data_IF_594721943901
#
_entry.id   IF_594721943901
#
_cell.length_a   1.000
_cell.length_b   1.000
_cell.length_c   1.000
_cell.angle_alpha   90.00
_cell.angle_beta   90.00
_cell.angle_gamma   90.00
#
_symmetry.space_group_name_H-M   'P 1'
#
loop_
_entity.id
_entity.type
_entity.pdbx_description
1 polymer ?
#
# COMPACT_ATOMS: atom_id res chain seq x y z
N UNK A 1 -3.65 31.54 8.63
CA UNK A 1 -3.21 29.86 9.38
C UNK A 1 -1.78 29.83 9.33
N UNK A 2 -0.51 29.79 9.76
CA UNK A 2 0.40 29.26 9.60
C UNK A 2 0.88 28.13 10.20
N UNK A 3 1.34 27.32 9.43
CA UNK A 3 1.32 25.72 9.82
C UNK A 3 2.86 25.48 10.23
N UNK A 4 3.42 24.74 11.27
CA UNK A 4 4.84 24.73 11.65
C UNK A 4 5.31 23.35 10.81
N UNK A 5 6.30 23.37 10.15
CA UNK A 5 7.06 22.62 8.52
C UNK A 5 5.45 21.65 8.01
N UNK A 6 5.12 22.79 7.55
CA UNK A 6 3.81 22.15 6.36
C UNK A 6 4.69 21.68 5.29
N UNK A 7 3.91 20.38 5.32
CA UNK A 7 4.19 19.13 3.95
C UNK A 7 3.31 19.24 3.25
N UNK A 8 2.37 19.51 3.40
CA UNK A 8 0.95 19.46 2.55
C UNK A 8 -0.24 19.63 2.93
N UNK A 9 -1.13 20.30 2.01
CA UNK A 9 -3.06 20.58 2.74
C UNK A 9 -3.39 19.04 1.84
N UNK A 10 -4.03 18.04 2.80
CA UNK A 10 -4.47 17.16 2.04
C UNK A 10 -5.68 16.97 2.21
N UNK A 11 -6.52 17.20 0.89
CA UNK A 11 -7.78 17.31 0.95
C UNK A 11 -9.27 15.94 1.62
N UNK A 12 -8.26 14.65 1.89
CA UNK A 12 -8.71 13.43 1.99
C UNK A 12 -8.49 13.44 3.51
N UNK A 13 -7.95 14.25 4.37
CA UNK A 13 -8.46 14.59 5.56
C UNK A 13 -9.17 15.90 5.95
N UNK A 14 -9.23 16.72 4.94
CA UNK A 14 -10.04 18.04 4.99
C UNK A 14 -8.53 19.04 6.28
N UNK A 15 -7.26 18.44 6.45
CA UNK A 15 -6.37 19.40 7.13
C UNK A 15 -5.16 20.04 6.28
N UNK A 16 -4.20 20.17 6.91
CA UNK A 16 -3.45 20.97 6.36
C UNK A 16 -1.96 19.70 7.68
N UNK A 17 -1.50 18.60 6.52
CA UNK A 17 -0.28 17.65 7.50
C UNK A 17 1.14 19.12 7.62
N UNK A 18 1.88 18.64 8.93
CA UNK A 18 3.05 19.49 9.26
C UNK A 18 3.29 18.75 10.25
N UNK A 19 4.27 19.01 11.14
CA UNK A 19 4.97 18.89 12.14
C UNK A 19 4.27 18.19 13.33
N UNK A 20 3.00 18.84 13.62
CA UNK A 20 1.94 18.20 14.65
C UNK A 20 1.71 16.65 14.08
N UNK A 21 1.14 16.38 13.37
CA UNK A 21 0.11 15.26 13.16
C UNK A 21 1.33 14.68 11.78
N UNK A 22 2.32 15.09 11.27
CA UNK A 22 3.08 14.34 10.47
C UNK A 22 2.98 12.74 10.78
N UNK A 23 3.58 12.38 11.90
CA UNK A 23 3.39 11.12 12.44
C UNK A 23 2.16 10.34 12.41
N UNK A 24 0.90 10.79 12.71
CA UNK A 24 -0.27 10.05 12.45
C UNK A 24 -0.90 9.96 11.38
N UNK A 25 -0.16 10.74 9.97
CA UNK A 25 -0.16 10.83 8.76
C UNK A 25 0.28 9.52 8.40
N UNK A 26 1.38 9.16 8.34
CA UNK A 26 2.26 7.93 8.14
C UNK A 26 1.22 6.70 8.60
N UNK A 27 1.37 6.98 9.62
CA UNK A 27 0.58 5.85 10.52
C UNK A 27 -1.15 5.45 9.83
N UNK A 28 -1.57 6.18 9.34
CA UNK A 28 -3.13 5.99 8.85
C UNK A 28 -2.51 5.60 7.41
N UNK A 29 -2.19 5.83 6.89
CA UNK A 29 -1.17 5.40 5.23
C UNK A 29 -0.64 3.46 5.52
N UNK A 30 -0.08 3.82 6.53
CA UNK A 30 0.23 2.54 6.86
C UNK A 30 -0.38 1.48 7.14
N UNK A 31 -1.35 1.74 8.20
CA UNK A 31 -3.13 1.08 8.30
C UNK A 31 -3.96 1.01 7.01
N UNK A 32 -3.84 2.18 6.32
CA UNK A 32 -4.82 2.02 5.10
C UNK A 32 -4.24 1.19 4.16
N UNK A 33 -2.97 0.92 3.99
CA UNK A 33 -2.33 -0.11 3.26
C UNK A 33 -2.11 -1.08 3.75
N UNK A 34 -2.53 -1.66 4.95
CA UNK A 34 -2.69 -2.82 5.11
C UNK A 34 -3.85 -2.94 5.18
N UNK A 35 -5.01 -2.36 5.34
CA UNK A 35 -6.69 -2.88 5.43
C UNK A 35 -6.85 -2.82 4.42
N UNK A 36 -6.46 -1.99 2.50
CA UNK A 36 -7.21 -2.46 1.32
C UNK A 36 -5.72 -4.04 1.19
N UNK A 37 -4.96 -3.74 1.28
CA UNK A 37 -4.24 -5.56 1.40
C UNK A 37 -5.51 -6.98 2.03
N UNK A 38 -5.48 -6.65 3.15
CA UNK A 38 -6.53 -7.11 3.68
C UNK A 38 -8.20 -7.45 2.84
N UNK A 39 -8.45 -6.55 2.72
CA UNK A 39 -10.07 -6.90 1.56
C UNK A 39 -9.82 -6.87 0.26
N UNK A 40 -8.16 -6.80 -0.55
CA UNK A 40 -7.81 -7.49 -1.71
C UNK A 40 -7.79 -9.14 -1.29
N UNK A 41 -7.09 -9.29 -0.41
CA UNK A 41 -6.70 -11.13 -0.02
C UNK A 41 -8.24 -11.50 0.32
N UNK A 42 -8.68 -11.21 1.19
CA UNK A 42 -10.30 -11.41 1.74
C UNK A 42 -11.33 -11.49 -0.04
N UNK A 43 -11.34 -10.88 -0.64
CA UNK A 43 -12.21 -10.46 -2.06
C UNK A 43 -11.74 -11.70 -2.77
N UNK A 44 -10.25 -11.84 -2.92
CA UNK A 44 -9.17 -12.97 -4.29
C UNK A 44 -10.15 -14.28 -3.52
N UNK A 45 -9.64 -14.52 -1.82
CA UNK A 45 -10.23 -15.56 -1.47
C UNK A 45 -11.78 -16.08 -1.42
N UNK A 46 -12.50 -14.71 -1.63
CA UNK A 46 -13.78 -15.33 -1.62
C UNK A 46 -14.38 -15.77 -3.58
N UNK A 47 -13.48 -14.98 -3.86
CA UNK A 47 -13.63 -14.90 -5.67
C UNK A 47 -13.12 -16.99 -6.04
N UNK A 48 -11.69 -17.12 -5.30
CA UNK A 48 -11.13 -18.70 -5.43
C UNK A 48 -12.23 -19.68 -4.63
N UNK A 49 -12.59 -19.46 -3.64
CA UNK A 49 -13.57 -20.05 -2.87
C UNK A 49 -15.29 -20.32 -3.84
N UNK A 50 -16.07 -19.64 -4.38
CA UNK A 50 -16.96 -19.19 -5.37
C UNK A 50 -16.72 -19.63 -6.72
N UNK A 51 -15.99 -19.40 -7.31
CA UNK A 51 -15.42 -19.89 -8.16
C UNK A 51 -15.14 -21.85 -8.27
N UNK A 52 -15.94 -22.82 -8.83
CA UNK A 52 -15.65 -23.58 -8.45
C UNK A 52 -14.55 -24.42 -9.77
N UNK A 53 -13.18 -25.00 -9.63
CA UNK A 53 -12.49 -25.19 -10.74
C UNK A 53 -12.02 -24.79 -12.13
N UNK A 54 -10.99 -23.57 -11.86
CA UNK A 54 -10.71 -23.03 -12.77
C UNK A 54 -8.30 -23.58 -12.69
N UNK A 55 -9.00 -24.50 -12.37
CA UNK A 55 -6.83 -25.25 -12.06
C UNK A 55 -7.29 -26.74 -13.31
N UNK A 56 -7.66 -27.56 -13.39
CA UNK A 56 -8.18 -28.68 -13.88
C UNK A 56 -8.28 -28.61 -15.74
N UNK A 57 -8.99 -27.25 -15.75
CA UNK A 57 -8.68 -27.53 -17.74
C UNK A 57 -7.67 -27.10 -18.29
N UNK A 58 -6.81 -26.01 -18.12
CA UNK A 58 -5.53 -25.25 -18.89
C UNK A 58 -4.59 -26.32 -18.55
N UNK A 59 -4.17 -27.83 -18.14
CA UNK A 59 -3.53 -28.35 -18.06
C UNK A 59 -3.42 -29.45 -19.44
N UNK A 60 -4.95 -29.27 -19.55
CA UNK A 60 -5.29 -30.31 -20.71
C UNK A 60 -5.31 -30.16 -22.32
N UNK A 61 -5.02 -28.38 -22.30
CA UNK A 61 -5.65 -27.74 -23.91
C UNK A 61 -3.87 -28.05 -24.84
N UNK A 62 -2.52 -28.51 -23.90
CA UNK A 62 -1.69 -27.96 -25.11
C UNK A 62 -0.81 -29.31 -25.60
N UNK A 63 -1.93 -30.25 -25.80
CA UNK A 63 -1.70 -31.41 -26.81
C UNK A 63 -2.72 -32.04 -27.62
N UNK A 64 -3.81 -31.60 -28.34
CA UNK A 64 -4.09 -32.46 -29.54
C UNK A 64 -5.19 -31.70 -30.52
N UNK A 65 -4.05 -31.46 -31.78
CA UNK A 65 -4.33 -31.18 -32.83
C UNK A 65 -5.64 -31.58 -33.63
N UNK A 66 -6.32 -30.75 -34.62
CA UNK A 66 -7.31 -31.14 -35.37
C UNK A 66 -8.49 -30.79 -35.82
N UNK A 67 -8.32 -29.38 -37.38
CA UNK A 67 -8.77 -28.62 -37.44
C UNK A 67 -10.43 -28.87 -38.14
N UNK A 68 -11.71 -29.72 -37.43
CA UNK A 68 -12.53 -30.28 -37.92
C UNK A 68 -13.13 -29.83 -35.76
N UNK A 69 -12.59 -30.24 -35.20
CA UNK A 69 -13.01 -29.97 -33.71
C UNK A 69 -12.64 -28.03 -32.94
N UNK A 70 -12.50 -27.20 -33.75
CA UNK A 70 -11.97 -25.85 -33.49
C UNK A 70 -13.39 -25.81 -33.78
N UNK A 71 -14.61 -25.45 -34.33
CA UNK A 71 -15.60 -25.17 -34.60
C UNK A 71 -16.56 -25.34 -33.36
N UNK A 72 -16.46 -26.73 -32.69
CA UNK A 72 -16.79 -27.17 -31.84
C UNK A 72 -16.66 -26.86 -30.57
N UNK A 73 -15.14 -26.33 -30.43
CA UNK A 73 -14.78 -26.02 -28.98
C UNK A 73 -15.01 -24.43 -29.36
N UNK A 74 -14.77 -23.86 -29.95
CA UNK A 74 -15.37 -22.30 -30.45
C UNK A 74 -16.78 -22.11 -30.29
N UNK A 75 -17.73 -22.79 -30.36
CA UNK A 75 -19.30 -22.81 -29.95
C UNK A 75 -19.37 -22.73 -28.56
N UNK A 76 -18.25 -24.18 -28.22
CA UNK A 76 -18.74 -24.57 -26.46
C UNK A 76 -18.01 -23.12 -25.73
N UNK A 77 -16.84 -22.57 -26.36
CA UNK A 77 -16.42 -21.53 -25.74
C UNK A 77 -17.37 -20.27 -25.74
N UNK A 78 -18.32 -20.17 -26.65
CA UNK A 78 -18.87 -18.96 -26.75
C UNK A 78 -20.55 -19.73 -25.49
N UNK A 79 -20.41 -20.69 -26.00
CA UNK A 79 -21.56 -20.84 -24.63
C UNK A 79 -21.54 -21.04 -23.46
N UNK A 80 -20.03 -21.56 -23.51
CA UNK A 80 -19.75 -20.94 -21.81
C UNK A 80 -18.98 -19.68 -21.62
N UNK A 81 -19.00 -18.92 -22.29
CA UNK A 81 -19.03 -17.39 -22.05
C UNK A 81 -20.09 -17.07 -22.00
N UNK A 82 -21.54 -16.69 -22.67
CA UNK A 82 -22.72 -16.68 -22.37
C UNK A 82 -23.65 -17.02 -21.29
N UNK A 83 -23.21 -18.36 -20.83
CA UNK A 83 -23.53 -19.04 -19.29
C UNK A 83 -22.78 -18.36 -18.74
N UNK A 84 -21.67 -17.81 -18.09
CA UNK A 84 -20.42 -17.85 -17.42
C UNK A 84 -21.29 -15.75 -17.21
N UNK A 85 -22.22 -15.38 -18.49
CA UNK A 85 -22.34 -14.21 -18.58
C UNK A 85 -23.81 -14.15 -17.67
N UNK A 86 -24.53 -14.74 -18.30
CA UNK A 86 -26.03 -15.01 -17.38
C UNK A 86 -25.96 -15.38 -16.13
N UNK A 87 -24.91 -16.89 -15.43
CA UNK A 87 -24.86 -16.97 -14.23
C UNK A 87 -24.29 -16.64 -13.14
N UNK A 88 -23.36 -15.76 -13.25
CA UNK A 88 -22.48 -14.97 -12.42
C UNK A 88 -22.98 -13.51 -12.01
N UNK A 89 -24.50 -13.23 -12.32
CA UNK A 89 -25.21 -12.36 -11.91
C UNK A 89 -25.98 -11.77 -10.80
N UNK A 90 -25.49 -12.88 -9.74
CA UNK A 90 -25.45 -12.21 -8.29
C UNK A 90 -24.58 -10.89 -8.16
N UNK A 91 -25.90 -10.00 -7.84
CA UNK A 91 -24.96 -8.75 -7.66
C UNK A 91 -23.46 -9.00 -7.00
N UNK A 92 -23.49 -10.04 -5.84
CA UNK A 92 -22.08 -10.07 -4.57
C UNK A 92 -20.72 -10.76 -5.20
N UNK A 93 -21.03 -11.29 -6.97
CA UNK A 93 -19.90 -11.53 -7.24
C UNK A 93 -19.35 -10.13 -8.54
N UNK A 94 -20.12 -9.40 -8.81
CA UNK A 94 -19.81 -8.20 -9.65
C UNK A 94 -19.35 -7.28 -8.67
N UNK A 95 -19.74 -7.05 -7.55
CA UNK A 95 -19.59 -6.91 -6.36
C UNK A 95 -18.07 -6.90 -5.98
N UNK A 96 -17.50 -7.92 -5.37
CA UNK A 96 -16.36 -9.21 -5.22
C UNK A 96 -15.00 -8.55 -6.16
N UNK A 97 -15.67 -8.97 -7.27
CA UNK A 97 -14.71 -8.38 -8.55
C UNK A 97 -14.58 -7.06 -8.70
N UNK A 98 -15.17 -6.40 -8.13
CA UNK A 98 -14.82 -4.16 -8.50
C UNK A 98 -14.18 -4.42 -7.10
N UNK A 99 -14.50 -4.84 -6.30
CA UNK A 99 -14.02 -4.09 -4.33
C UNK A 99 -12.16 -5.23 -5.09
N UNK A 100 -12.18 -6.46 -5.63
CA UNK A 100 -11.17 -6.94 -5.23
C UNK A 100 -9.75 -5.60 -6.79
N UNK A 101 -10.24 -5.76 -7.52
CA UNK A 101 -10.12 -4.66 -8.47
C UNK A 101 -9.78 -3.48 -7.99
N UNK A 102 -10.64 -2.77 -7.21
CA UNK A 102 -10.41 -1.20 -6.55
C UNK A 102 -9.80 -1.44 -6.05
N UNK A 103 -9.90 -2.41 -4.99
CA UNK A 103 -8.42 -2.25 -3.55
C UNK A 103 -7.23 -2.73 -4.00
N UNK A 104 -6.57 -3.41 -5.33
CA UNK A 104 -5.48 -3.27 -6.06
C UNK A 104 -4.98 -1.95 -6.43
N UNK A 105 -6.28 -1.33 -7.20
CA UNK A 105 -5.74 -0.13 -7.69
C UNK A 105 -5.74 1.06 -6.46
N UNK A 106 -6.40 1.14 -5.61
CA UNK A 106 -5.94 2.37 -4.26
C UNK A 106 -4.82 1.67 -3.80
N UNK A 107 -4.41 0.12 -3.50
CA UNK A 107 -3.73 -0.45 -3.07
C UNK A 107 -1.80 0.01 -3.58
N UNK A 108 -2.24 -0.02 -4.87
CA UNK A 108 -1.20 0.31 -5.61
C UNK A 108 -0.98 2.21 -5.19
N UNK A 109 -1.66 3.07 -5.25
CA UNK A 109 -1.83 4.33 -5.07
C UNK A 109 -1.06 4.71 -3.99
N UNK A 110 -2.05 4.30 -2.64
CA UNK A 110 -1.59 4.28 -1.12
C UNK A 110 -0.14 3.85 -1.08
N UNK A 111 0.28 2.75 -1.40
CA UNK A 111 1.83 2.13 -1.43
C UNK A 111 2.98 3.04 -2.07
N UNK A 112 2.57 3.66 -3.19
CA UNK A 112 3.13 4.93 -3.93
C UNK A 112 3.55 6.32 -2.93
N UNK A 113 2.12 6.33 -2.53
CA UNK A 113 2.27 7.65 -1.33
C UNK A 113 3.11 7.56 -0.31
N UNK A 114 3.42 6.05 0.32
CA UNK A 114 3.81 6.23 1.25
C UNK A 114 4.98 6.23 1.38
N UNK A 115 5.41 5.16 0.21
CA UNK A 115 6.88 5.57 -0.64
C UNK A 115 7.55 6.84 -0.32
N UNK A 116 7.01 7.14 -0.74
CA UNK A 116 7.25 8.41 -1.02
C UNK A 116 7.58 9.62 0.14
N UNK A 117 6.77 9.28 0.98
CA UNK A 117 6.49 10.11 2.11
C UNK A 117 7.76 9.48 3.05
N UNK A 118 7.71 8.15 3.36
CA UNK A 118 8.83 7.20 3.76
C UNK A 118 10.57 7.71 3.16
N UNK A 119 10.59 7.81 1.55
CA UNK A 119 11.35 8.28 1.28
C UNK A 119 11.89 9.64 1.28
N UNK A 120 11.47 10.59 1.71
CA UNK A 120 11.49 12.20 2.41
C UNK A 120 11.92 12.23 3.77
N UNK A 121 11.25 11.31 4.20
CA UNK A 121 11.59 11.39 6.12
C UNK A 121 13.43 10.68 6.19
N UNK A 122 13.65 9.50 5.18
CA UNK A 122 14.67 8.67 5.30
C UNK A 122 15.88 9.85 4.61
N UNK A 123 15.63 10.63 3.76
CA UNK A 123 16.56 11.51 2.84
C UNK A 123 16.73 12.86 4.42
N UNK A 124 15.96 12.65 5.10
CA UNK A 124 15.86 13.53 6.57
C UNK A 124 15.22 15.07 5.85
N UNK A 125 14.99 15.41 5.02
CA UNK A 125 14.53 16.54 4.92
C UNK A 125 13.01 16.92 5.29
N UNK A 126 12.84 17.79 5.48
CA UNK A 126 11.41 18.53 5.79
C UNK A 126 11.19 19.54 4.33
N UNK A 127 10.15 19.50 4.00
CA UNK A 127 9.74 20.01 2.53
C UNK A 127 10.68 21.43 2.67
N UNK A 128 10.78 22.10 4.18
CA UNK A 128 11.31 23.42 3.98
C UNK A 128 12.88 23.14 4.40
N UNK A 129 13.35 21.84 4.45
CA UNK A 129 14.93 22.31 4.60
C UNK A 129 15.56 21.45 3.66
N UNK A 130 15.15 21.46 2.48
CA UNK A 130 15.60 21.63 0.85
C UNK A 130 15.58 22.93 0.70
N UNK A 131 14.83 23.85 0.83
CA UNK A 131 14.63 25.63 0.46
C UNK A 131 15.91 26.36 1.22
N UNK A 132 15.55 26.03 2.20
CA UNK A 132 16.51 26.82 3.76
C UNK A 132 17.92 26.72 3.30
N UNK A 133 18.26 24.79 3.45
CA UNK A 133 19.93 24.84 3.69
C UNK A 133 20.87 24.09 2.36
N UNK A 134 21.70 24.75 1.84
CA UNK A 134 22.59 23.90 1.14
C UNK A 134 23.69 23.07 2.03
N UNK A 135 22.88 21.97 3.01
CA UNK A 135 23.77 21.17 3.55
C UNK A 135 22.76 19.53 2.65
N UNK A 136 24.03 19.05 2.83
CA UNK A 136 23.82 17.73 2.40
C UNK A 136 23.85 16.85 2.88
N UNK A 137 22.09 16.11 2.74
CA UNK A 137 21.53 15.49 4.34
C UNK A 137 22.17 14.16 3.87
N UNK A 138 22.98 13.52 4.87
CA UNK A 138 23.28 12.13 4.68
C UNK A 138 21.78 11.40 4.59
N UNK A 139 21.65 9.75 3.79
CA UNK A 139 20.66 9.30 3.59
C UNK A 139 20.99 7.80 5.14
N UNK A 140 20.16 8.23 5.78
CA UNK A 140 20.56 7.31 7.47
C UNK A 140 18.76 6.64 7.62
N UNK A 141 19.00 5.39 8.03
CA UNK A 141 18.14 4.61 8.31
C UNK A 141 17.54 5.18 9.83
N UNK A 142 18.36 5.67 10.51
CA UNK A 142 18.45 6.72 12.13
C UNK A 142 17.57 7.87 11.57
N UNK A 143 17.19 8.37 10.82
CA UNK A 143 16.03 9.61 10.40
C UNK A 143 14.96 9.22 10.60
N UNK A 144 14.35 7.59 9.89
CA UNK A 144 13.18 6.76 10.44
C UNK A 144 13.03 6.48 12.08
N UNK A 145 14.00 6.31 12.88
CA UNK A 145 13.89 5.85 13.74
C UNK A 145 13.68 7.10 14.50
N UNK A 146 14.62 8.31 14.47
CA UNK A 146 13.96 9.62 15.22
C UNK A 146 12.93 10.20 14.82
N UNK A 147 12.23 9.67 13.18
CA UNK A 147 10.72 9.99 13.24
C UNK A 147 10.15 9.82 13.95
N UNK A 148 9.69 8.15 14.12
CA UNK A 148 8.99 7.50 14.46
C UNK A 148 9.35 7.46 16.40
N UNK A 149 10.85 7.56 16.79
CA UNK A 149 11.13 7.60 17.61
C UNK A 149 10.81 8.48 18.95
N UNK A 150 9.88 7.76 19.92
CA UNK A 150 8.92 8.34 21.26
C UNK A 150 10.22 9.58 21.68
N UNK A 151 9.66 10.49 21.83
CA UNK A 151 10.29 12.19 22.71
C UNK A 151 10.72 11.23 24.46
N UNK A 152 10.20 10.11 24.49
CA UNK A 152 10.76 9.82 26.18
C UNK A 152 11.42 9.27 26.68
N UNK A 153 11.74 7.98 25.63
CA UNK A 153 13.15 7.22 25.65
C UNK A 153 14.33 8.22 25.03
N UNK A 154 14.43 9.70 24.19
CA UNK A 154 15.33 10.36 23.96
C UNK A 154 15.72 10.77 25.20
N UNK A 155 15.05 11.20 26.41
CA UNK A 155 15.05 12.09 27.53
C UNK A 155 16.23 11.28 28.23
N UNK A 156 15.99 9.78 28.76
CA UNK A 156 16.44 8.63 29.14
C UNK A 156 18.04 8.40 28.57
N UNK A 157 17.92 8.17 26.92
CA UNK A 157 19.50 7.81 26.36
C UNK A 157 19.97 9.44 26.84
N UNK A 158 19.66 10.45 26.40
CA UNK A 158 20.42 11.78 26.34
C UNK A 158 20.95 11.71 27.61
N UNK A 159 20.34 11.58 28.26
CA UNK A 159 20.86 11.84 30.02
C UNK A 159 21.77 9.91 30.75
N UNK A 160 21.50 9.87 29.96
CA UNK A 160 22.45 8.21 30.25
C UNK A 160 24.15 8.90 29.46
N UNK A 161 23.71 9.25 28.28
CA UNK A 161 25.19 9.40 27.45
C UNK A 161 25.83 10.94 28.24
N UNK A 162 24.98 11.51 28.71
CA UNK A 162 25.85 12.72 29.35
C UNK A 162 26.28 12.60 30.38
N UNK A 163 25.47 11.57 31.44
CA UNK A 163 26.33 10.72 32.86
C UNK A 163 27.49 9.85 33.02
N UNK A 164 28.11 9.72 31.48
CA UNK A 164 29.85 8.94 31.34
C UNK A 164 30.55 10.29 31.28
N UNK A 165 30.68 11.85 31.05
CA UNK A 165 31.50 12.51 30.82
C UNK A 165 31.76 13.32 32.28
N UNK A 166 31.53 12.87 33.03
CA UNK A 166 32.01 13.77 34.21
C UNK A 166 32.63 12.25 35.59
N UNK A 167 34.38 12.04 35.80
CA UNK A 167 34.73 11.67 36.54
C UNK A 167 36.53 11.32 35.63
N UNK A 168 37.64 10.91 35.85
CA UNK A 168 38.63 11.02 36.28
C UNK A 168 39.48 12.80 36.18
N UNK A 169 40.26 12.74 37.28
CA UNK A 169 41.23 13.78 38.13
C UNK A 169 42.77 13.39 36.63
#
# INVERSE_FOLDING_TARGET
>A
MCVLDMDHHCPFIGNCVGAANHRYFISFLIIAVISVAYVALMSAYAILHISPSLGETTVGQMHRVGNKLAVMSILKDVFIAFLTSAIFFSTRGIVLLYLFVSSISVGIGLSILLWQQLYFIYEGRTYLSSLSSRAKAERDCRNLYLFFGCPYIRTLYFRACNSEKIHRK
#
